data_IF_281888743310
#
_entry.id   IF_281888743310
#
_cell.length_a   1.000
_cell.length_b   1.000
_cell.length_c   1.000
_cell.angle_alpha   90.00
_cell.angle_beta   90.00
_cell.angle_gamma   90.00
#
_symmetry.space_group_name_H-M   'P 1'
#
loop_
_entity.id
_entity.type
_entity.pdbx_description
1 polymer ?
#
# COMPACT_ATOMS: atom_id res chain seq x y z
N UNK A 1 8.07 0.29 -17.16
CA UNK A 1 6.92 1.24 -17.20
C UNK A 1 6.48 0.94 -15.35
N UNK A 2 6.64 1.56 -14.49
CA UNK A 2 5.65 1.75 -13.63
C UNK A 2 4.07 1.79 -13.58
N UNK A 3 3.37 0.87 -13.52
CA UNK A 3 2.18 0.52 -13.33
C UNK A 3 1.49 1.56 -12.11
N UNK A 4 0.80 2.34 -12.36
CA UNK A 4 0.34 3.19 -11.06
C UNK A 4 -1.23 2.51 -11.43
N UNK A 5 -1.91 1.77 -10.30
CA UNK A 5 -2.65 1.27 -10.14
C UNK A 5 -3.76 2.09 -9.45
N UNK A 6 -5.09 2.51 -9.58
CA UNK A 6 -6.19 3.14 -9.72
C UNK A 6 -7.14 2.51 -8.50
N UNK A 7 -7.61 3.42 -7.31
CA UNK A 7 -8.59 2.91 -6.57
C UNK A 7 -9.72 2.92 -7.24
N UNK A 8 -10.33 1.86 -7.41
CA UNK A 8 -11.84 1.73 -7.49
C UNK A 8 -12.77 2.54 -7.37
N UNK A 9 -13.87 3.53 -7.97
CA UNK A 9 -14.60 4.20 -7.48
C UNK A 9 -15.52 3.80 -6.15
N UNK A 10 -15.88 3.04 -6.08
CA UNK A 10 -16.42 2.34 -5.22
C UNK A 10 -15.74 2.41 -3.86
N UNK A 11 -14.46 2.24 -4.05
CA UNK A 11 -13.63 1.97 -2.45
C UNK A 11 -12.63 3.59 -2.32
N UNK A 12 -13.09 4.69 -3.15
CA UNK A 12 -12.00 6.02 -2.73
C UNK A 12 -11.95 6.52 -1.32
N UNK A 13 -12.86 6.61 -0.57
CA UNK A 13 -13.33 6.81 0.98
C UNK A 13 -11.87 5.71 1.66
N UNK A 14 -11.82 4.97 1.43
CA UNK A 14 -10.59 3.99 2.05
C UNK A 14 -9.55 3.57 1.26
N UNK A 15 -9.13 4.07 0.66
CA UNK A 15 -8.18 4.36 -0.24
C UNK A 15 -6.92 4.27 0.29
N UNK A 16 -6.59 5.12 1.37
CA UNK A 16 -5.57 4.88 1.98
C UNK A 16 -6.03 5.98 3.74
N UNK A 17 -5.79 4.52 4.33
CA UNK A 17 -6.52 4.96 5.86
C UNK A 17 -5.43 4.63 7.14
N UNK A 18 -5.23 5.53 7.92
CA UNK A 18 -4.56 5.12 9.16
C UNK A 18 -5.36 4.87 10.48
N UNK A 19 -4.96 3.33 10.99
CA UNK A 19 -5.56 3.07 12.12
C UNK A 19 -4.89 2.87 13.57
N UNK A 20 -4.87 2.92 14.54
CA UNK A 20 -4.41 3.18 15.95
C UNK A 20 -3.95 1.26 16.25
N UNK A 21 -4.59 0.58 15.60
CA UNK A 21 -4.97 -0.73 16.10
C UNK A 21 -3.85 -1.61 14.87
N UNK A 22 -3.44 -1.17 14.22
CA UNK A 22 -3.03 -1.49 12.99
C UNK A 22 -1.85 -0.08 11.78
N UNK A 23 -1.26 -0.07 11.30
CA UNK A 23 -0.53 1.09 10.71
C UNK A 23 -1.06 1.14 9.31
N UNK A 24 -0.42 1.90 8.41
CA UNK A 24 -0.90 2.17 7.23
C UNK A 24 -1.57 1.24 6.24
N UNK A 25 -3.03 1.33 5.78
CA UNK A 25 -3.58 0.52 4.82
C UNK A 25 -3.58 1.36 3.78
N UNK A 26 -3.68 0.47 2.60
CA UNK A 26 -4.25 0.74 1.17
C UNK A 26 -5.46 -0.15 0.83
N UNK A 27 -6.66 0.40 1.30
CA UNK A 27 -7.63 0.03 1.04
C UNK A 27 -7.48 -1.61 2.01
N UNK A 28 -8.56 -2.77 1.61
CA UNK A 28 -8.18 -3.77 2.17
C UNK A 28 -7.41 -4.58 1.79
N UNK A 29 -6.50 -4.17 0.54
CA UNK A 29 -5.84 -4.56 -0.32
C UNK A 29 -4.46 -4.72 0.56
N UNK A 30 -3.70 -4.11 0.92
CA UNK A 30 -2.35 -4.17 2.28
C UNK A 30 -2.56 -3.56 3.20
N UNK A 31 -2.21 -3.87 4.04
CA UNK A 31 -1.99 -3.56 5.70
C UNK A 31 -0.67 -4.02 6.12
N UNK A 32 -0.35 -3.24 7.16
CA UNK A 32 0.78 -3.31 7.57
C UNK A 32 0.57 -2.93 8.92
N UNK A 33 0.86 -4.24 9.69
CA UNK A 33 0.40 -4.46 11.11
C UNK A 33 1.63 -4.59 12.05
N UNK A 34 1.33 -4.47 13.62
CA UNK A 34 1.77 -4.00 14.18
C UNK A 34 3.01 -3.58 14.14
N UNK A 35 4.59 -4.13 14.84
CA UNK A 35 6.22 -3.77 14.64
C UNK A 35 6.33 -3.61 12.94
N UNK A 36 5.28 -4.63 12.53
CA UNK A 36 5.72 -4.64 10.50
C UNK A 36 7.00 -5.40 10.44
N UNK A 37 7.57 -6.13 11.53
CA UNK A 37 8.67 -7.22 11.53
C UNK A 37 8.53 -8.21 12.04
N UNK A 38 7.69 -8.70 13.23
CA UNK A 38 7.40 -9.39 13.86
C UNK A 38 6.01 -10.01 13.56
N UNK A 39 5.88 -11.29 13.57
CA UNK A 39 4.43 -12.46 12.96
C UNK A 39 3.58 -12.67 11.85
N UNK A 40 4.42 -11.95 10.74
CA UNK A 40 3.76 -12.11 9.82
C UNK A 40 2.33 -11.37 9.55
N UNK A 41 1.94 -10.62 10.21
CA UNK A 41 0.80 -10.02 10.76
C UNK A 41 0.43 -9.21 9.52
N UNK A 42 1.25 -8.28 8.80
CA UNK A 42 1.08 -7.87 7.41
C UNK A 42 0.18 -8.65 6.26
N UNK A 43 -0.30 -7.89 5.77
CA UNK A 43 -0.74 -8.98 4.61
C UNK A 43 -0.65 -7.67 3.38
N UNK A 44 -1.17 -8.96 2.12
CA UNK A 44 -1.85 -8.26 1.12
C UNK A 44 -2.50 -8.90 0.32
N UNK A 45 -3.13 -8.79 0.38
CA UNK A 45 -4.69 -9.59 -0.37
C UNK A 45 -4.49 -9.92 -1.97
N UNK A 46 -4.56 -10.38 -2.57
CA UNK A 46 -4.78 -10.79 -4.01
C UNK A 46 -6.33 -10.61 -4.36
N UNK A 47 -6.54 -10.19 -5.03
CA UNK A 47 -8.17 -9.90 -5.85
C UNK A 47 -9.74 -9.63 -4.76
N UNK A 48 -8.71 -8.71 -3.64
CA UNK A 48 -9.80 -7.91 -3.02
C UNK A 48 -9.95 -6.51 -4.46
N UNK A 49 -11.26 -6.30 -4.16
CA UNK A 49 -11.90 -5.26 -4.97
C UNK A 49 -11.64 -3.49 -5.23
N UNK A 50 -10.59 -3.04 -4.17
CA UNK A 50 -10.39 -1.87 -3.81
C UNK A 50 -9.33 -1.00 -4.92
N UNK A 51 -8.24 -2.11 -5.69
CA UNK A 51 -7.30 -1.67 -6.55
C UNK A 51 -7.74 -2.32 -7.61
N UNK A 52 -7.99 -1.51 -9.06
CA UNK A 52 -8.20 -2.31 -10.09
C UNK A 52 -7.10 -3.20 -10.76
N UNK A 53 -5.89 -3.36 -10.03
CA UNK A 53 -4.46 -4.27 -10.49
C UNK A 53 -4.46 -5.09 -9.14
N UNK A 54 -3.76 -6.57 -8.37
CA UNK A 54 -3.50 -6.40 -7.57
C UNK A 54 -2.05 -5.88 -6.65
N UNK A 55 -1.91 -5.20 -6.16
CA UNK A 55 -0.96 -4.73 -5.90
C UNK A 55 0.45 -5.65 -5.49
N UNK A 56 0.23 -6.99 -5.61
CA UNK A 56 1.43 -7.91 -6.13
C UNK A 56 1.16 -8.61 -6.83
N UNK A 57 1.39 -9.17 -8.23
CA UNK A 57 0.64 -9.56 -9.03
C UNK A 57 0.87 -11.28 -8.79
N UNK A 58 2.69 -11.51 -8.13
CA UNK A 58 3.21 -12.86 -7.71
C UNK A 58 2.78 -13.59 -6.30
N UNK A 59 2.23 -12.94 -5.66
CA UNK A 59 2.33 -13.38 -3.60
C UNK A 59 2.30 -14.78 -3.61
N UNK A 60 2.82 -15.53 -3.36
CA UNK A 60 2.83 -17.03 -3.25
C UNK A 60 1.75 -17.17 -1.57
N UNK A 61 1.91 -16.20 -1.11
CA UNK A 61 1.33 -16.01 0.66
C UNK A 61 1.12 -14.14 0.66
N UNK A 62 -0.31 -14.29 1.34
CA UNK A 62 -0.69 -13.14 1.34
C UNK A 62 -0.04 -12.08 2.74
N UNK A 63 0.42 -13.53 3.42
CA UNK A 63 1.17 -12.61 4.57
C UNK A 63 2.57 -12.40 4.52
N UNK A 64 2.96 -11.04 4.97
CA UNK A 64 4.15 -11.33 5.07
C UNK A 64 5.35 -10.40 6.07
N UNK A 65 6.24 -10.25 6.38
CA UNK A 65 7.37 -9.36 7.36
C UNK A 65 7.91 -8.54 6.13
N UNK A 66 8.45 -7.07 6.99
CA UNK A 66 8.81 -5.88 6.56
C UNK A 66 10.47 -6.15 6.83
N UNK A 67 11.23 -5.94 6.17
CA UNK A 67 12.58 -5.98 6.13
C UNK A 67 13.27 -4.91 6.24
N UNK A 68 12.71 -3.68 5.25
CA UNK A 68 12.77 -2.53 5.25
C UNK A 68 11.61 -1.75 4.40
N UNK A 69 11.61 -0.61 4.95
CA UNK A 69 10.17 0.09 4.34
C UNK A 69 10.37 2.05 4.01
N UNK A 70 10.64 2.28 3.34
CA UNK A 70 10.59 3.54 2.69
C UNK A 70 9.57 4.39 2.11
N UNK A 71 9.48 5.86 2.55
CA UNK A 71 8.72 6.47 2.13
C UNK A 71 9.21 7.49 1.42
N UNK A 72 8.81 8.01 0.43
CA UNK A 72 8.51 8.69 -0.78
C UNK A 72 7.96 9.81 -0.88
N UNK A 73 8.55 11.19 -0.90
CA UNK A 73 7.39 12.17 -1.58
C UNK A 73 7.52 12.76 -2.82
N UNK A 74 6.87 12.78 -3.60
CA UNK A 74 7.11 13.34 -5.24
C UNK A 74 6.93 15.11 -4.94
N UNK A 75 7.47 15.88 -5.12
CA UNK A 75 7.79 17.41 -5.10
C UNK A 75 7.53 17.94 -6.45
N UNK A 76 7.31 18.95 -7.00
CA UNK A 76 7.21 19.70 -8.22
C UNK A 76 8.57 20.32 -8.07
N UNK A 77 9.49 19.53 -9.63
CA UNK A 77 10.71 20.62 -9.23
C UNK A 77 10.10 22.11 -9.51
N UNK A 78 10.74 22.99 -8.62
CA UNK A 78 10.78 24.62 -8.90
C UNK A 78 11.83 24.62 -10.15
N UNK A 79 11.42 25.30 -10.70
CA UNK A 79 11.86 25.90 -11.98
C UNK A 79 12.55 27.29 -11.75
N UNK A 80 13.38 27.59 -10.72
CA UNK A 80 14.60 28.64 -10.91
C UNK A 80 14.73 28.91 -12.23
N UNK A 81 14.15 30.43 -12.45
CA UNK A 81 14.51 30.83 -13.70
C UNK A 81 15.21 31.91 -13.28
N UNK A 82 16.89 32.01 -13.73
CA UNK A 82 17.79 32.83 -13.29
C UNK A 82 17.86 33.47 -14.83
#
# INVERSE_FOLDING_TARGET
NAVVSRVSNQYQSYAIYDCTSHGPRFGNDLAFNGDFKNQQLSYCVQNVCTYELSLRPTASSNNFSVDEFEVFQIVKKQLVYI
#
